data_IF_158650059571
#
_entry.id   IF_158650059571
#
_cell.length_a   1.000
_cell.length_b   1.000
_cell.length_c   1.000
_cell.angle_alpha   90.00
_cell.angle_beta   90.00
_cell.angle_gamma   90.00
#
_symmetry.space_group_name_H-M   'P 1'
#
loop_
_entity.id
_entity.type
_entity.pdbx_description
1 polymer ?
#
# COMPACT_ATOMS: atom_id res chain seq x y z
N UNK A 1 68.26 -29.05 19.68
CA UNK A 1 67.76 -27.73 19.99
C UNK A 1 66.38 -28.06 18.81
N UNK A 2 64.96 -27.62 19.77
CA UNK A 2 63.79 -27.21 19.45
C UNK A 2 62.91 -27.18 20.64
N UNK A 3 62.45 -25.75 20.89
CA UNK A 3 61.77 -25.73 21.89
C UNK A 3 60.25 -26.26 22.10
N UNK A 4 60.04 -26.36 23.41
CA UNK A 4 58.97 -25.85 25.11
C UNK A 4 58.05 -25.07 24.15
N UNK A 5 56.89 -25.33 24.81
CA UNK A 5 55.99 -25.21 26.32
C UNK A 5 54.98 -25.62 27.23
N UNK A 6 55.27 -25.21 28.21
CA UNK A 6 54.41 -25.67 29.54
C UNK A 6 53.39 -25.21 29.34
N UNK A 7 52.08 -26.11 30.01
CA UNK A 7 50.83 -25.47 30.55
C UNK A 7 50.74 -24.38 31.56
N UNK A 8 49.72 -23.76 31.76
CA UNK A 8 49.78 -22.82 32.98
C UNK A 8 48.14 -22.78 33.15
N UNK A 9 47.75 -22.90 34.80
CA UNK A 9 46.37 -22.93 34.57
C UNK A 9 45.75 -21.29 34.72
N UNK A 10 44.49 -21.47 34.42
CA UNK A 10 43.71 -19.90 34.32
C UNK A 10 43.04 -20.03 35.97
N UNK A 11 43.52 -18.60 36.68
CA UNK A 11 43.00 -18.12 37.68
C UNK A 11 41.50 -17.41 37.30
N UNK A 12 40.92 -17.62 38.54
CA UNK A 12 39.32 -16.65 38.61
C UNK A 12 39.58 -15.18 38.58
N UNK A 13 38.63 -14.47 38.13
CA UNK A 13 38.19 -13.20 38.85
C UNK A 13 36.90 -12.90 38.70
N UNK A 14 35.85 -13.26 39.62
CA UNK A 14 34.02 -12.72 39.62
C UNK A 14 34.02 -11.11 39.78
N UNK A 15 32.77 -10.55 39.12
CA UNK A 15 31.86 -10.17 39.60
C UNK A 15 30.16 -10.23 39.38
N UNK A 16 29.63 -10.04 40.07
CA UNK A 16 28.54 -9.45 40.13
C UNK A 16 27.46 -10.18 39.65
N UNK A 17 26.11 -11.19 40.24
CA UNK A 17 24.80 -11.65 39.65
C UNK A 17 23.99 -10.75 40.14
N UNK A 18 23.29 -10.10 39.21
CA UNK A 18 21.97 -9.41 39.60
C UNK A 18 20.87 -10.19 39.32
N UNK A 19 19.82 -10.79 40.66
CA UNK A 19 18.42 -11.48 40.27
C UNK A 19 17.66 -10.24 39.91
N UNK A 20 17.07 -10.98 39.07
CA UNK A 20 15.95 -10.60 38.64
C UNK A 20 14.56 -11.33 38.38
N UNK A 21 13.90 -11.24 39.05
CA UNK A 21 12.97 -12.16 39.10
C UNK A 21 12.38 -12.30 37.38
N UNK A 22 12.00 -13.86 37.01
CA UNK A 22 11.49 -14.30 35.86
C UNK A 22 9.76 -14.63 36.17
N UNK A 23 9.07 -13.85 34.98
CA UNK A 23 7.96 -14.08 34.73
C UNK A 23 7.68 -14.86 33.34
N UNK A 24 7.52 -16.29 33.12
CA UNK A 24 6.86 -17.15 32.23
C UNK A 24 5.25 -17.07 32.19
N UNK A 25 4.94 -16.21 31.15
CA UNK A 25 3.50 -16.60 31.16
C UNK A 25 3.32 -17.91 30.14
N UNK A 26 2.99 -18.89 29.38
CA UNK A 26 2.44 -20.02 29.33
C UNK A 26 0.79 -19.36 29.17
N UNK A 27 0.58 -19.32 27.73
CA UNK A 27 -1.02 -19.38 27.11
C UNK A 27 -1.10 -20.37 26.28
N UNK A 28 -1.64 -21.53 26.18
CA UNK A 28 -2.10 -22.56 25.65
C UNK A 28 -3.52 -21.94 25.27
N UNK A 29 -4.09 -21.57 24.53
CA UNK A 29 -5.03 -21.71 23.36
C UNK A 29 -6.30 -20.67 23.24
N UNK A 30 -7.36 -20.78 22.46
CA UNK A 30 -7.78 -21.68 21.13
C UNK A 30 -7.48 -20.80 19.97
N UNK A 31 -7.01 -22.25 18.94
CA UNK A 31 -7.09 -21.73 17.51
C UNK A 31 -8.56 -21.64 17.46
N UNK A 32 -8.57 -20.11 16.58
CA UNK A 32 -10.23 -20.09 15.54
C UNK A 32 -10.13 -19.67 14.63
N UNK A 33 -9.99 -19.95 13.33
CA UNK A 33 -9.59 -19.31 12.25
C UNK A 33 -11.25 -19.11 12.39
N UNK A 34 -11.15 -17.71 12.00
CA UNK A 34 -12.39 -16.65 11.35
C UNK A 34 -12.08 -15.46 11.41
N UNK A 35 -11.68 -14.52 10.24
CA UNK A 35 -11.90 -13.50 9.61
C UNK A 35 -10.29 -12.62 9.99
N UNK A 36 -9.71 -12.51 9.27
CA UNK A 36 -8.95 -11.30 9.22
C UNK A 36 -8.94 -10.01 9.34
N UNK A 37 -8.23 -9.24 10.44
CA UNK A 37 -8.56 -7.88 10.99
C UNK A 37 -7.46 -7.74 11.51
N UNK A 38 -6.62 -6.89 11.55
CA UNK A 38 -5.55 -6.38 12.44
C UNK A 38 -5.42 -5.22 12.29
N UNK A 39 -5.77 -4.16 13.18
CA UNK A 39 -5.16 -2.79 13.25
C UNK A 39 -4.72 -2.68 14.74
N UNK A 40 -3.39 -2.00 14.99
CA UNK A 40 -3.51 -1.64 16.67
C UNK A 40 -2.38 -0.58 16.90
N UNK A 41 -3.02 0.86 16.92
CA UNK A 41 -2.82 1.93 17.91
C UNK A 41 -1.44 2.23 18.74
N UNK A 42 -0.81 3.33 19.01
CA UNK A 42 -1.37 4.54 19.56
C UNK A 42 -0.40 5.37 19.87
N UNK A 43 -0.91 6.92 19.34
CA UNK A 43 -0.15 8.06 20.41
C UNK A 43 1.02 9.14 19.61
N UNK A 44 0.21 10.17 18.71
CA UNK A 44 0.22 11.98 18.81
C UNK A 44 -0.74 12.21 17.66
N UNK A 45 -0.92 13.80 17.61
CA UNK A 45 -1.76 14.08 16.23
C UNK A 45 -1.21 14.64 15.03
N UNK A 46 -0.75 13.37 14.56
CA UNK A 46 -0.73 13.40 12.71
C UNK A 46 -1.34 11.99 12.34
N UNK A 47 -1.96 12.42 10.68
CA UNK A 47 -2.85 11.42 10.45
C UNK A 47 -2.21 10.22 10.37
N UNK A 48 -2.50 8.57 11.08
CA UNK A 48 -2.44 7.33 10.82
C UNK A 48 -3.05 6.90 9.14
N UNK A 49 -1.98 6.98 8.67
CA UNK A 49 -2.47 5.98 6.66
C UNK A 49 -2.83 5.05 6.98
N UNK A 50 -2.88 4.16 6.76
CA UNK A 50 -3.42 2.72 5.91
C UNK A 50 -3.65 2.56 4.67
N UNK A 51 -2.87 1.92 4.50
CA UNK A 51 -3.80 1.61 2.96
C UNK A 51 -4.01 0.14 2.70
N UNK A 52 -4.94 0.31 2.76
CA UNK A 52 -6.50 -0.98 2.73
C UNK A 52 -6.11 -2.01 1.27
N UNK A 53 -5.97 -3.12 1.19
CA UNK A 53 -5.94 -3.94 0.06
C UNK A 53 -7.11 -4.36 -0.50
N UNK A 54 -6.83 -3.95 -1.69
CA UNK A 54 -8.61 -4.71 -2.67
C UNK A 54 -9.29 -5.64 -1.77
N UNK A 55 -10.55 -5.59 -1.96
CA UNK A 55 -11.43 -6.34 -1.89
C UNK A 55 -12.07 -7.11 -3.11
N UNK A 56 -11.66 -8.42 -4.27
CA UNK A 56 -11.87 -8.70 -5.22
C UNK A 56 -13.38 -9.01 -4.97
N UNK A 57 -14.41 -8.18 -5.31
CA UNK A 57 -15.90 -8.77 -5.97
C UNK A 57 -15.81 -8.81 -6.90
N UNK A 58 -15.91 -9.83 -7.46
CA UNK A 58 -16.63 -10.66 -8.42
C UNK A 58 -17.83 -10.21 -9.00
N UNK A 59 -18.89 -9.37 -9.53
CA UNK A 59 -20.10 -9.09 -9.62
C UNK A 59 -20.50 -9.19 -10.98
N UNK A 60 -21.57 -9.37 -11.04
CA UNK A 60 -22.52 -9.56 -12.74
C UNK A 60 -22.43 -8.61 -13.38
N UNK A 61 -21.95 -8.75 -14.98
CA UNK A 61 -21.82 -6.96 -15.59
C UNK A 61 -23.82 -6.79 -15.89
N UNK A 62 -24.01 -6.37 -15.46
CA UNK A 62 -25.02 -5.68 -15.77
C UNK A 62 -24.89 -4.15 -16.73
N UNK A 63 -25.04 -4.24 -17.96
CA UNK A 63 -25.03 -2.87 -18.87
C UNK A 63 -26.41 -2.14 -18.97
N UNK A 64 -25.88 -0.88 -18.37
CA UNK A 64 -27.16 0.48 -18.09
C UNK A 64 -26.51 1.77 -19.40
N UNK A 65 -27.33 1.86 -20.12
CA UNK A 65 -27.20 2.80 -20.80
C UNK A 65 -27.31 4.33 -20.41
N UNK A 66 -27.03 5.27 -20.24
CA UNK A 66 -27.14 6.75 -20.13
C UNK A 66 -26.05 7.64 -20.64
N UNK A 67 -25.86 8.13 -21.84
CA UNK A 67 -25.69 9.57 -21.48
C UNK A 67 -24.43 9.81 -21.24
N UNK A 68 -22.97 9.66 -21.10
CA UNK A 68 -21.45 9.81 -20.54
C UNK A 68 -20.40 9.70 -20.96
N UNK A 69 -19.60 10.88 -20.77
CA UNK A 69 -18.41 10.77 -21.97
C UNK A 69 -17.81 8.88 -21.79
N UNK A 70 -17.36 8.62 -22.74
CA UNK A 70 -17.29 7.29 -23.05
C UNK A 70 -15.59 6.88 -22.15
N UNK A 71 -15.72 6.62 -20.42
CA UNK A 71 -14.39 6.47 -20.31
C UNK A 71 -13.70 4.93 -20.78
N UNK A 72 -12.66 5.14 -21.31
CA UNK A 72 -11.89 4.11 -22.63
C UNK A 72 -10.97 3.34 -21.85
N UNK A 73 -11.27 2.17 -21.22
CA UNK A 73 -10.38 1.13 -20.37
C UNK A 73 -9.83 0.53 -21.46
N UNK A 74 -8.51 0.07 -20.47
CA UNK A 74 -7.67 -1.13 -21.27
C UNK A 74 -8.82 -2.53 -21.05
N UNK A 75 -8.53 -3.40 -22.34
CA UNK A 75 -9.37 -4.38 -22.20
C UNK A 75 -9.17 -5.43 -21.12
N UNK A 76 -10.29 -6.06 -20.03
CA UNK A 76 -10.18 -6.96 -18.90
C UNK A 76 -9.50 -6.13 -17.70
N UNK A 77 -10.11 -4.65 -18.03
CA UNK A 77 -9.72 -3.98 -16.50
C UNK A 77 -10.54 -4.43 -15.54
N UNK A 78 -10.05 -4.49 -14.10
CA UNK A 78 -10.84 -4.76 -12.87
C UNK A 78 -11.01 -3.58 -12.48
N UNK A 79 -11.99 -4.14 -11.33
CA UNK A 79 -12.45 -3.11 -10.37
C UNK A 79 -11.54 -2.84 -9.28
N UNK A 80 -11.51 -2.21 -8.28
CA UNK A 80 -11.17 -1.48 -7.26
C UNK A 80 -11.88 -0.79 -6.33
N UNK A 81 -12.24 -1.06 -4.99
CA UNK A 81 -12.90 0.16 -4.16
C UNK A 81 -12.05 1.53 -4.24
N UNK A 82 -10.24 1.78 -4.19
CA UNK A 82 -9.48 2.16 -3.68
C UNK A 82 -8.01 2.41 -4.54
N UNK A 83 -7.87 1.47 -5.62
CA UNK A 83 -6.56 1.55 -6.15
C UNK A 83 -7.28 1.24 -7.79
N UNK A 84 -6.00 2.49 -8.83
CA UNK A 84 -6.41 2.07 -10.09
C UNK A 84 -4.74 2.15 -10.57
N UNK A 85 -4.40 1.16 -11.51
CA UNK A 85 -3.17 1.39 -12.20
C UNK A 85 -3.05 0.43 -12.83
N UNK A 86 -1.72 -0.25 -12.60
CA UNK A 86 -1.52 -1.62 -13.29
C UNK A 86 -1.17 -2.61 -11.86
N UNK A 87 -1.74 -4.03 -12.01
CA UNK A 87 -0.89 -5.18 -11.14
C UNK A 87 -0.27 -6.54 -12.22
N UNK A 88 0.66 -6.73 -11.74
CA UNK A 88 1.04 -7.54 -12.46
C UNK A 88 1.51 -8.74 -11.75
N UNK A 89 1.45 -10.15 -12.39
CA UNK A 89 2.03 -11.34 -11.44
C UNK A 89 2.37 -12.04 -12.05
N UNK A 90 3.23 -13.27 -11.49
CA UNK A 90 4.25 -13.99 -11.68
C UNK A 90 4.04 -14.98 -13.25
N UNK A 91 3.87 -14.99 -14.22
CA UNK A 91 3.45 -16.40 -15.15
C UNK A 91 3.66 -17.55 -14.85
N UNK A 92 4.63 -17.44 -13.94
CA UNK A 92 4.98 -19.08 -13.45
C UNK A 92 5.04 -19.68 -11.76
N UNK A 93 4.48 -20.34 -11.01
CA UNK A 93 4.57 -20.39 -10.01
C UNK A 93 5.93 -20.59 -9.59
N UNK A 94 6.65 -20.48 -9.59
CA UNK A 94 8.16 -20.39 -9.22
C UNK A 94 8.81 -19.26 -9.64
N UNK A 95 8.09 -18.51 -10.11
CA UNK A 95 8.49 -17.02 -9.98
C UNK A 95 8.07 -16.06 -8.97
N UNK A 96 9.30 -15.56 -8.28
CA UNK A 96 8.65 -14.54 -7.77
C UNK A 96 9.89 -13.18 -7.97
N UNK A 97 8.68 -12.27 -7.25
CA UNK A 97 9.13 -10.48 -7.66
C UNK A 97 10.05 -10.65 -6.71
N UNK A 98 11.24 -9.81 -7.10
CA UNK A 98 12.55 -8.98 -5.84
C UNK A 98 13.22 -8.01 -6.37
N UNK A 99 12.61 -7.60 -7.46
CA UNK A 99 12.43 -5.99 -7.68
C UNK A 99 11.34 -5.28 -8.48
N UNK A 100 10.83 -3.92 -8.10
CA UNK A 100 10.36 -2.89 -8.75
C UNK A 100 10.64 -1.59 -9.15
N UNK A 101 10.65 -0.60 -9.80
CA UNK A 101 11.07 0.42 -10.06
C UNK A 101 9.78 1.19 -11.03
N UNK A 102 9.77 2.26 -10.72
CA UNK A 102 8.44 3.40 -10.90
C UNK A 102 8.80 4.87 -10.65
N UNK A 103 8.45 5.67 -11.95
CA UNK A 103 8.42 7.02 -11.55
C UNK A 103 7.26 7.80 -12.19
N UNK A 104 7.42 9.28 -11.37
CA UNK A 104 6.04 9.82 -11.81
C UNK A 104 6.66 11.08 -11.47
N UNK A 105 5.58 12.48 -11.45
CA UNK A 105 5.77 13.86 -11.73
C UNK A 105 4.91 13.80 -10.02
N UNK A 106 4.98 14.28 -8.77
CA UNK A 106 3.81 14.76 -8.11
C UNK A 106 3.13 15.62 -8.26
N UNK A 107 1.36 15.31 -8.33
CA UNK A 107 0.71 16.41 -8.49
C UNK A 107 0.26 17.19 -7.81
N UNK A 108 0.18 18.49 -8.30
CA UNK A 108 -0.43 19.29 -7.84
C UNK A 108 -2.32 19.48 -7.19
N UNK A 109 -2.00 18.73 -6.29
CA UNK A 109 -3.70 18.83 -6.21
C UNK A 109 -4.90 19.67 -5.94
N UNK A 110 -5.86 20.31 -6.10
CA UNK A 110 -6.67 21.64 -5.62
C UNK A 110 -6.57 21.40 -4.32
N UNK A 111 -6.53 22.87 -4.00
CA UNK A 111 -7.06 23.39 -2.57
C UNK A 111 -8.20 23.61 -2.04
N UNK A 112 -9.70 23.99 -3.33
CA UNK A 112 -10.68 24.10 -3.07
C UNK A 112 -11.47 23.23 -2.49
N UNK A 113 -11.21 22.31 -2.01
CA UNK A 113 -11.50 20.92 -1.15
C UNK A 113 -10.48 20.62 0.38
N UNK A 114 -10.98 21.03 1.69
CA UNK A 114 -10.04 20.58 2.33
C UNK A 114 -10.19 18.80 2.74
N UNK A 115 -8.90 18.39 3.19
CA UNK A 115 -8.26 17.06 3.60
C UNK A 115 -8.71 15.97 2.76
N UNK A 116 -8.54 16.93 1.64
CA UNK A 116 -8.56 15.95 0.32
C UNK A 116 -7.16 15.10 0.63
N UNK A 117 -7.01 13.72 -0.03
CA UNK A 117 -5.92 12.87 0.04
C UNK A 117 -5.59 12.06 -1.67
N UNK A 118 -4.52 12.11 -1.71
CA UNK A 118 -4.26 11.15 -2.61
C UNK A 118 -3.25 9.90 -2.53
N UNK A 119 -2.43 9.37 -3.19
CA UNK A 119 -1.52 8.46 -3.03
C UNK A 119 -1.14 7.86 -4.13
N UNK A 120 0.47 8.22 -4.33
CA UNK A 120 0.77 7.44 -5.81
C UNK A 120 1.83 6.52 -5.02
N UNK A 121 1.93 4.78 -5.71
CA UNK A 121 3.13 4.21 -5.22
C UNK A 121 3.79 3.13 -5.62
N UNK A 122 4.55 2.40 -5.81
CA UNK A 122 4.90 0.97 -6.17
C UNK A 122 5.05 0.33 -5.45
N UNK A 123 4.83 -0.84 -5.39
CA UNK A 123 4.77 -2.02 -4.42
C UNK A 123 4.84 -3.62 -4.92
N UNK A 124 5.58 -4.51 -4.17
CA UNK A 124 5.38 -5.60 -3.88
C UNK A 124 4.69 -6.33 -3.08
N UNK A 125 3.48 -7.19 -3.81
CA UNK A 125 2.21 -7.96 -2.79
C UNK A 125 1.00 -7.23 -2.86
N UNK A 126 0.24 -7.66 -1.56
CA UNK A 126 -0.79 -7.01 -1.55
C UNK A 126 -2.31 -7.58 -2.90
N UNK A 127 -1.88 -7.27 -3.84
CA UNK A 127 -2.75 -8.08 -4.70
C UNK A 127 -3.08 -9.50 -4.12
N UNK A 128 -2.37 -10.31 -4.21
CA UNK A 128 -2.37 -12.09 -4.06
C UNK A 128 -2.15 -12.89 -2.83
N UNK A 129 -1.59 -11.23 -1.51
CA UNK A 129 -0.92 -11.45 -0.42
C UNK A 129 -1.91 -10.59 0.49
N UNK A 130 -1.50 -10.67 1.71
CA UNK A 130 -1.89 -9.50 2.34
C UNK A 130 -0.31 -8.82 2.64
N UNK A 131 0.66 -9.69 2.80
CA UNK A 131 2.15 -9.12 2.59
C UNK A 131 1.97 -7.90 1.96
N UNK A 132 2.97 -6.39 1.91
CA UNK A 132 2.87 -5.69 0.67
C UNK A 132 3.95 -4.76 1.72
N UNK A 133 5.11 -4.48 0.86
CA UNK A 133 6.00 -3.73 0.48
C UNK A 133 5.85 -3.00 -0.33
N UNK A 134 5.62 -1.12 -0.13
CA UNK A 134 5.75 -0.34 -0.90
C UNK A 134 6.46 1.13 -0.38
N UNK A 135 6.54 1.82 -1.43
CA UNK A 135 6.99 3.13 -1.64
C UNK A 135 6.31 4.52 -2.49
N UNK A 136 6.23 5.45 -1.69
CA UNK A 136 5.47 6.28 -2.53
C UNK A 136 5.56 8.26 -2.19
N UNK A 137 4.33 8.71 -2.70
CA UNK A 137 4.04 9.99 -2.00
C UNK A 137 2.18 10.20 -2.09
N UNK A 138 2.35 10.45 -0.78
CA UNK A 138 1.06 11.03 -0.40
C UNK A 138 0.89 12.60 -0.32
N UNK A 139 -0.25 13.34 -1.08
CA UNK A 139 -0.79 14.19 -1.22
C UNK A 139 -1.71 14.80 -0.53
N UNK A 140 -1.91 16.08 0.16
CA UNK A 140 -2.72 16.34 1.14
C UNK A 140 -3.25 17.74 1.12
N UNK A 141 -4.13 18.10 1.30
CA UNK A 141 -4.30 19.59 1.15
C UNK A 141 -4.28 19.72 2.96
N UNK A 142 -3.30 21.11 3.14
CA UNK A 142 -3.00 21.25 4.34
C UNK A 142 -2.95 23.00 4.54
N UNK A 143 -3.77 23.70 5.25
CA UNK A 143 -3.78 24.92 5.92
C UNK A 143 -4.56 25.61 4.31
N UNK A 144 -5.09 24.62 3.56
CA UNK A 144 -5.53 25.58 2.49
C UNK A 144 -4.15 25.56 0.68
N UNK A 145 -2.96 24.55 1.25
CA UNK A 145 -1.85 24.61 0.55
C UNK A 145 -1.79 23.03 0.42
N UNK A 146 -1.69 22.92 -1.13
CA UNK A 146 -1.02 21.01 -1.72
C UNK A 146 0.34 21.39 -0.81
N UNK A 147 0.70 19.94 -0.09
CA UNK A 147 1.64 19.49 0.36
C UNK A 147 1.95 18.01 -0.08
N UNK A 148 2.84 17.71 -0.26
CA UNK A 148 3.40 15.96 -0.14
C UNK A 148 4.38 15.55 0.15
N UNK A 149 4.19 14.60 1.15
CA UNK A 149 5.66 13.82 1.83
C UNK A 149 5.60 12.20 1.10
N UNK A 150 7.09 12.11 1.31
CA UNK A 150 7.44 10.54 0.58
C UNK A 150 7.18 9.97 2.14
N UNK A 151 6.18 8.48 1.48
CA UNK A 151 6.41 7.25 2.34
C UNK A 151 6.87 6.05 1.95
N UNK A 152 7.20 5.24 3.01
CA UNK A 152 7.24 3.78 2.75
C UNK A 152 6.14 3.17 3.53
N UNK A 153 6.04 1.51 3.66
CA UNK A 153 5.16 0.95 4.17
C UNK A 153 5.54 -0.51 4.33
N UNK A 154 5.61 -1.25 5.20
CA UNK A 154 5.40 -2.98 5.27
C UNK A 154 4.16 -3.00 6.19
N UNK A 155 3.31 -3.84 5.24
CA UNK A 155 2.15 -4.30 5.88
C UNK A 155 2.54 -5.12 6.52
N UNK A 156 1.96 -5.42 8.31
CA UNK A 156 0.67 -4.36 8.28
C UNK A 156 1.57 -3.43 9.33
N UNK A 157 2.34 -3.14 9.28
CA UNK A 157 2.85 -1.28 9.76
C UNK A 157 2.28 -0.42 9.12
N UNK A 158 1.36 0.31 9.97
CA UNK A 158 1.32 1.87 9.17
C UNK A 158 1.89 2.21 8.76
N UNK A 159 1.66 3.25 7.25
CA UNK A 159 2.71 3.75 6.62
C UNK A 159 3.86 5.19 7.57
N UNK A 160 5.13 5.18 6.94
CA UNK A 160 5.60 6.07 7.44
C UNK A 160 6.57 7.28 6.71
N UNK A 161 5.74 8.36 7.07
CA UNK A 161 6.37 9.72 6.34
C UNK A 161 7.83 9.77 6.69
N UNK A 162 8.84 9.80 5.18
CA UNK A 162 10.49 10.07 5.42
C UNK A 162 10.51 11.25 5.30
N UNK A 163 10.12 12.57 4.02
CA UNK A 163 10.54 13.95 4.23
C UNK A 163 9.17 14.57 3.37
N UNK A 164 8.97 15.64 3.42
CA UNK A 164 8.43 16.70 2.96
C UNK A 164 8.99 16.83 1.38
N UNK A 165 8.13 17.09 0.01
CA UNK A 165 8.71 17.34 -0.99
C UNK A 165 8.23 18.29 -1.75
N UNK A 166 8.71 18.88 -2.73
CA UNK A 166 8.47 20.08 -3.52
C UNK A 166 7.03 19.37 -4.70
N UNK A 167 5.94 19.75 -4.39
CA UNK A 167 5.02 19.71 -5.41
C UNK A 167 5.71 19.43 -6.84
N UNK A 168 5.32 19.26 -8.08
CA UNK A 168 5.61 19.04 -9.58
C UNK A 168 7.43 18.14 -9.93
N UNK A 169 7.88 18.20 -8.04
CA UNK A 169 8.99 17.43 -8.45
C UNK A 169 8.72 15.97 -9.02
N UNK A 170 10.18 15.54 -9.82
CA UNK A 170 9.62 13.82 -10.47
C UNK A 170 10.57 13.31 -9.44
N UNK A 171 9.72 12.29 -9.11
CA UNK A 171 10.52 10.79 -8.06
C UNK A 171 10.83 9.75 -8.77
N UNK A 172 12.15 9.37 -8.20
CA UNK A 172 11.92 7.77 -9.35
C UNK A 172 12.19 6.89 -8.16
N UNK A 173 11.33 5.95 -7.86
CA UNK A 173 11.41 4.51 -6.76
C UNK A 173 11.65 3.33 -7.60
N UNK A 174 12.48 2.94 -6.23
CA UNK A 174 12.95 1.48 -6.97
C UNK A 174 12.30 0.68 -4.95
N UNK A 175 11.99 -0.48 -5.17
CA UNK A 175 12.05 -1.69 -4.43
C UNK A 175 13.18 -2.72 -4.55
N UNK A 176 14.14 -3.30 -4.32
CA UNK A 176 14.81 -4.35 -4.39
C UNK A 176 15.37 -5.04 -3.34
N UNK A 177 15.31 -6.38 -3.38
CA UNK A 177 16.20 -7.14 -2.51
C UNK A 177 18.19 -7.60 -2.49
N UNK A 178 18.49 -6.96 -1.73
CA UNK A 178 20.11 -6.67 -1.86
C UNK A 178 20.65 -7.45 -1.54
N UNK A 179 20.35 -8.34 -0.33
CA UNK A 179 21.44 -9.59 -0.04
C UNK A 179 20.49 -10.53 1.52
N UNK A 180 20.87 -11.34 1.30
CA UNK A 180 19.73 -12.52 1.86
C UNK A 180 18.18 -11.76 2.30
N UNK A 181 17.73 -11.54 3.33
CA UNK A 181 16.52 -11.27 4.11
C UNK A 181 16.50 -9.50 3.84
N UNK A 182 17.57 -8.78 3.69
CA UNK A 182 17.66 -7.53 2.96
C UNK A 182 17.04 -6.53 2.00
N UNK A 183 16.03 -6.09 2.09
CA UNK A 183 15.19 -4.97 1.21
C UNK A 183 15.68 -3.94 1.33
N UNK A 184 15.87 -3.18 0.02
CA UNK A 184 15.81 -1.67 -0.19
C UNK A 184 15.31 -0.91 -0.79
N UNK A 185 14.59 0.17 -0.27
CA UNK A 185 13.37 0.91 -0.61
C UNK A 185 14.22 2.24 -0.70
N UNK A 186 14.20 2.81 -2.91
CA UNK A 186 14.94 3.67 -2.43
C UNK A 186 14.26 4.72 -3.26
N UNK A 187 14.49 6.05 -2.87
CA UNK A 187 13.33 6.86 -3.88
C UNK A 187 14.99 8.18 -4.03
N UNK A 188 14.67 8.58 -5.66
CA UNK A 188 15.20 9.76 -5.70
C UNK A 188 14.38 11.05 -6.49
N UNK A 189 14.14 12.17 -5.52
CA UNK A 189 13.24 13.14 -5.91
C UNK A 189 14.08 13.92 -6.58
N UNK A 190 13.69 15.00 -8.13
CA UNK A 190 13.91 15.76 -8.57
C UNK A 190 13.33 17.07 -8.38
N UNK A 191 13.25 18.30 -8.14
CA UNK A 191 12.77 19.35 -8.00
C UNK A 191 12.71 19.82 -9.50
N UNK A 192 11.80 20.74 -9.64
CA UNK A 192 11.59 21.62 -10.79
C UNK A 192 12.68 22.22 -11.24
N UNK A 193 13.67 22.99 -10.32
CA UNK A 193 14.90 23.45 -10.15
C UNK A 193 16.34 22.84 -10.63
N UNK A 194 16.13 21.25 -10.70
CA UNK A 194 17.26 20.39 -11.05
C UNK A 194 17.77 20.01 -9.94
N UNK A 195 17.41 20.19 -8.85
CA UNK A 195 17.88 19.71 -7.18
C UNK A 195 17.77 18.18 -7.18
N UNK A 196 18.17 17.56 -6.99
CA UNK A 196 18.60 16.02 -6.48
C UNK A 196 18.61 15.85 -4.81
N UNK A 197 17.65 14.54 -4.45
CA UNK A 197 17.68 14.31 -2.99
C UNK A 197 17.31 12.58 -3.24
N UNK A 198 18.17 11.44 -2.76
CA UNK A 198 18.46 10.71 -2.82
C UNK A 198 18.09 9.96 -1.26
N UNK A 199 17.12 9.33 -1.01
CA UNK A 199 17.47 8.30 0.41
C UNK A 199 16.78 6.67 0.19
N UNK A 200 17.59 5.74 0.27
CA UNK A 200 17.62 4.86 1.25
C UNK A 200 16.74 3.96 2.33
N UNK A 201 15.70 2.93 2.27
CA UNK A 201 15.29 2.56 3.55
C UNK A 201 15.75 1.12 3.61
N UNK A 202 16.38 0.59 4.57
CA UNK A 202 16.64 -1.05 4.84
C UNK A 202 15.85 -1.35 5.35
N UNK A 203 15.38 -2.34 5.08
CA UNK A 203 14.60 -3.78 6.08
C UNK A 203 14.96 -5.02 5.93
N UNK A 204 14.47 -5.34 7.12
CA UNK A 204 14.57 -7.17 7.15
C UNK A 204 13.01 -8.00 6.65
N UNK A 205 12.80 -8.82 6.16
CA UNK A 205 11.91 -9.74 6.00
C UNK A 205 11.90 -11.27 5.86
N UNK A 206 11.63 -11.60 6.77
CA UNK A 206 11.34 -13.67 6.98
C UNK A 206 10.91 -14.09 5.36
N UNK A 207 11.42 -15.69 5.31
CA UNK A 207 11.29 -16.17 4.07
C UNK A 207 9.63 -16.08 3.78
N UNK A 208 9.06 -15.80 4.88
CA UNK A 208 7.24 -16.12 4.35
C UNK A 208 6.95 -14.80 4.06
N UNK A 209 7.10 -13.69 4.43
CA UNK A 209 7.10 -12.12 3.85
C UNK A 209 7.76 -12.15 2.54
N UNK A 210 8.62 -12.32 2.15
CA UNK A 210 9.36 -12.79 1.04
C UNK A 210 8.31 -13.71 -0.46
N UNK A 211 7.94 -14.35 0.06
CA UNK A 211 7.57 -15.24 -0.59
C UNK A 211 5.55 -14.61 -0.75
N UNK A 212 5.23 -13.75 0.33
CA UNK A 212 3.90 -13.08 0.35
C UNK A 212 4.16 -11.85 -1.26
N UNK A 213 5.24 -11.22 -0.63
CA UNK A 213 5.46 -10.16 -1.79
C UNK A 213 5.90 -10.04 -2.75
N UNK A 214 6.23 -11.54 -3.00
CA UNK A 214 7.16 -11.96 -4.27
C UNK A 214 5.89 -12.36 -5.37
N UNK A 215 4.49 -12.47 -5.02
CA UNK A 215 3.24 -12.54 -5.69
C UNK A 215 3.19 -12.18 -6.49
N UNK A 216 3.19 -10.21 -6.32
CA UNK A 216 3.00 -9.59 -7.26
C UNK A 216 3.55 -8.40 -7.41
N UNK A 217 3.17 -6.98 -8.14
CA UNK A 217 3.94 -6.22 -8.37
C UNK A 217 3.21 -5.16 -9.07
N UNK A 218 3.20 -3.70 -7.94
CA UNK A 218 1.79 -3.04 -8.49
C UNK A 218 2.39 -1.05 -9.04
N UNK A 219 1.74 -0.62 -9.71
CA UNK A 219 1.89 0.67 -9.68
C UNK A 219 0.61 1.48 -9.80
N UNK A 220 0.19 1.80 -8.88
CA UNK A 220 -1.21 2.65 -8.20
C UNK A 220 -0.90 3.94 -7.92
N UNK A 221 -2.09 4.29 -8.31
CA UNK A 221 -2.96 5.42 -7.77
C UNK A 221 -4.33 5.41 -6.55
N UNK A 222 -4.07 5.86 -5.78
CA UNK A 222 -5.13 5.42 -4.78
C UNK A 222 -5.70 6.36 -3.79
N UNK A 223 -7.14 6.28 -3.26
CA UNK A 223 -7.84 6.92 -2.54
C UNK A 223 -7.13 6.39 -0.99
N UNK A 224 -6.61 6.38 -0.13
CA UNK A 224 -5.97 5.93 1.40
C UNK A 224 -6.93 6.14 2.21
N UNK A 225 -6.84 5.31 2.93
CA UNK A 225 -7.68 4.91 3.83
C UNK A 225 -6.95 5.60 5.62
N UNK A 226 -8.01 5.82 6.48
CA UNK A 226 -7.33 5.70 7.81
C UNK A 226 -7.47 3.91 8.85
N UNK A 227 -6.52 4.62 9.79
CA UNK A 227 -6.49 3.07 10.74
C UNK A 227 -7.62 2.26 10.81
N UNK A 228 -8.95 2.60 10.52
CA UNK A 228 -10.19 2.31 10.75
C UNK A 228 -10.74 1.46 9.22
N UNK A 229 -9.82 1.61 7.90
CA UNK A 229 -10.39 1.73 6.82
C UNK A 229 -11.54 2.60 6.40
N UNK A 230 -11.39 3.43 6.54
CA UNK A 230 -12.35 4.04 6.32
C UNK A 230 -11.70 5.13 5.44
N UNK A 231 -11.96 5.17 3.90
CA UNK A 231 -11.32 5.98 2.69
C UNK A 231 -11.54 7.72 3.22
N UNK A 232 -10.26 8.43 2.89
CA UNK A 232 -10.34 9.53 2.81
C UNK A 232 -11.14 10.56 1.80
N UNK A 233 -11.64 12.13 1.84
CA UNK A 233 -11.70 12.43 0.81
C UNK A 233 -10.83 12.45 -0.73
N UNK A 234 -11.20 11.64 -1.49
CA UNK A 234 -10.59 11.58 -2.90
C UNK A 234 -10.47 13.24 -3.50
N UNK A 235 -8.93 13.14 -3.18
CA UNK A 235 -8.48 14.51 -4.05
C UNK A 235 -8.30 14.27 -5.80
N UNK A 236 -8.09 15.44 -5.98
CA UNK A 236 -8.22 15.60 -7.44
C UNK A 236 -6.77 15.06 -7.98
N UNK A 237 -6.08 14.74 -8.47
CA UNK A 237 -4.83 14.52 -9.19
C UNK A 237 -4.63 14.79 -10.20
N UNK A 238 -5.65 15.09 -11.37
CA UNK A 238 -5.73 15.31 -12.63
C UNK A 238 -4.80 13.83 -13.15
N UNK A 239 -3.98 13.74 -14.12
CA UNK A 239 -3.57 12.74 -14.65
C UNK A 239 -2.54 12.38 -14.64
N UNK A 240 -1.88 10.88 -14.02
CA UNK A 240 -0.40 10.80 -13.16
C UNK A 240 -0.07 10.45 -14.26
N UNK A 241 1.01 10.41 -15.31
CA UNK A 241 2.13 9.82 -15.43
C UNK A 241 2.89 8.83 -15.08
N UNK A 242 3.06 7.59 -15.27
CA UNK A 242 4.07 6.54 -14.60
C UNK A 242 4.61 6.12 -15.82
N UNK A 243 5.88 5.99 -15.48
CA UNK A 243 7.09 5.90 -16.39
C UNK A 243 8.67 4.86 -15.48
N UNK A 244 9.07 4.34 -16.47
CA UNK A 244 10.08 3.36 -16.02
C UNK A 244 9.21 1.93 -15.12
N UNK A 245 7.86 1.49 -15.09
CA UNK A 245 7.33 0.85 -14.72
C UNK A 245 8.02 -0.75 -15.29
N UNK A 246 8.97 -1.46 -14.45
CA UNK A 246 9.57 -2.53 -14.27
C UNK A 246 9.70 -3.18 -12.92
N UNK A 247 9.66 -4.64 -12.98
CA UNK A 247 9.75 -5.64 -12.05
C UNK A 247 10.36 -6.30 -12.74
N UNK A 248 11.67 -7.22 -12.26
CA UNK A 248 12.83 -7.68 -12.18
C UNK A 248 13.56 -7.21 -13.53
N UNK A 249 13.98 -5.83 -13.43
CA UNK A 249 14.32 -5.52 -14.86
C UNK A 249 14.07 -5.56 -16.15
N UNK A 250 12.25 -6.22 -16.08
CA UNK A 250 11.71 -6.94 -17.42
C UNK A 250 10.36 -4.88 -17.34
N UNK A 251 10.54 -4.89 -18.98
CA UNK A 251 9.45 -3.93 -18.86
C UNK A 251 7.95 -4.42 -18.72
N UNK A 252 7.03 -3.62 -18.14
CA UNK A 252 5.56 -3.75 -17.61
C UNK A 252 5.44 -4.95 -18.47
N UNK A 253 4.82 -4.74 -19.67
CA UNK A 253 4.40 -5.46 -21.15
C UNK A 253 4.85 -6.67 -21.40
N UNK A 254 5.93 -7.20 -20.78
CA UNK A 254 6.67 -8.08 -21.54
C UNK A 254 6.29 -9.43 -21.21
N UNK A 255 6.68 -10.29 -22.46
CA UNK A 255 5.75 -11.52 -22.44
C UNK A 255 5.92 -12.57 -21.31
N UNK A 256 6.87 -12.24 -20.34
CA UNK A 256 6.81 -12.70 -19.05
C UNK A 256 6.16 -12.53 -17.80
N UNK A 257 5.21 -11.35 -18.02
CA UNK A 257 4.35 -10.55 -17.10
C UNK A 257 2.92 -10.90 -17.54
N UNK A 258 2.13 -10.81 -16.17
CA UNK A 258 0.79 -10.89 -16.38
C UNK A 258 -0.01 -10.14 -15.66
N UNK A 259 -0.25 -9.05 -16.64
CA UNK A 259 -0.32 -7.73 -16.49
C UNK A 259 -1.82 -7.28 -16.89
N UNK A 260 -3.07 -7.13 -15.28
CA UNK A 260 -4.03 -6.69 -15.36
C UNK A 260 -4.00 -4.96 -15.22
N UNK A 261 -5.00 -4.53 -15.63
CA UNK A 261 -5.11 -3.04 -15.42
C UNK A 261 -6.18 -3.25 -14.38
N UNK A 262 -6.25 -2.14 -13.46
CA UNK A 262 -6.97 -1.57 -12.12
C UNK A 262 -7.82 -0.55 -12.38
N UNK A 263 -9.28 -0.09 -12.19
CA UNK A 263 -9.83 0.82 -12.35
C UNK A 263 -10.24 1.32 -10.88
N UNK A 264 -10.13 2.58 -10.42
CA UNK A 264 -11.18 3.08 -8.92
C UNK A 264 -12.38 3.04 -9.23
N UNK A 265 -13.55 2.56 -8.74
CA UNK A 265 -15.11 2.34 -8.68
C UNK A 265 -15.67 2.95 -7.56
N UNK A 266 -16.47 3.89 -7.29
CA UNK A 266 -16.99 4.39 -6.45
C UNK A 266 -17.85 3.76 -6.02
N UNK A 267 -18.73 3.63 -4.46
CA UNK A 267 -19.83 2.86 -4.24
C UNK A 267 -20.93 2.96 -4.86
N UNK A 268 -20.99 3.75 -5.69
CA UNK A 268 -22.24 3.98 -7.19
C UNK A 268 -22.45 3.86 -8.56
N UNK A 269 -20.77 2.68 -8.45
CA UNK A 269 -20.78 2.26 -9.57
C UNK A 269 -20.00 2.94 -11.06
N UNK A 270 -19.46 4.33 -10.00
CA UNK A 270 -18.81 5.21 -11.25
C UNK A 270 -17.58 4.85 -11.19
N UNK A 271 -16.99 4.64 -12.08
CA UNK A 271 -14.77 4.93 -12.05
C UNK A 271 -14.42 6.30 -12.37
N UNK A 272 -13.68 6.41 -10.76
CA UNK A 272 -13.61 7.62 -10.77
C UNK A 272 -11.74 7.97 -10.75
N UNK A 273 -11.16 6.92 -10.75
CA UNK A 273 -9.61 6.66 -11.26
C UNK A 273 -9.45 5.73 -12.39
N UNK A 274 -9.07 5.86 -13.19
CA UNK A 274 -8.60 5.22 -14.18
C UNK A 274 -7.15 4.94 -14.89
N UNK A 275 -6.83 3.74 -15.47
CA UNK A 275 -5.62 3.92 -16.45
C UNK A 275 -5.76 3.87 -17.67
N UNK A 276 -4.49 4.31 -18.32
CA UNK A 276 -4.68 4.34 -20.06
C UNK A 276 -4.09 3.02 -20.44
N UNK A 277 -4.24 2.48 -21.74
CA UNK A 277 -2.90 1.07 -22.02
C UNK A 277 -2.35 1.57 -21.44
N UNK A 278 -1.35 0.78 -21.92
CA UNK A 278 0.44 0.88 -21.79
C UNK A 278 0.93 1.19 -22.79
N UNK A 279 1.94 2.31 -23.04
CA UNK A 279 2.45 3.10 -23.92
C UNK A 279 2.99 1.90 -24.79
N UNK A 280 3.58 1.99 -26.13
CA UNK A 280 4.41 1.19 -26.77
C UNK A 280 5.96 1.30 -26.44
N UNK A 281 6.30 2.12 -25.57
CA UNK A 281 7.65 1.84 -25.07
C UNK A 281 7.65 0.45 -23.65
N UNK A 282 6.44 0.32 -23.69
CA UNK A 282 5.94 -0.75 -22.74
C UNK A 282 6.27 -0.82 -21.14
N UNK A 283 6.84 0.79 -20.42
CA UNK A 283 7.07 0.99 -19.47
C UNK A 283 6.71 2.29 -18.76
N UNK A 284 5.21 2.70 -19.98
CA UNK A 284 4.85 4.06 -19.55
C UNK A 284 3.11 3.72 -19.43
N UNK A 285 2.12 4.13 -18.72
CA UNK A 285 1.15 4.37 -18.83
C UNK A 285 0.56 5.78 -17.74
N UNK A 286 -0.83 6.01 -17.65
CA UNK A 286 -1.51 7.61 -17.25
C UNK A 286 -2.35 6.94 -16.16
N UNK A 287 -2.88 6.98 -15.02
CA UNK A 287 -4.07 7.22 -14.44
C UNK A 287 -4.88 8.60 -14.60
N UNK A 288 -5.89 8.54 -14.31
CA UNK A 288 -6.99 9.74 -14.49
C UNK A 288 -7.80 9.71 -13.56
N UNK A 289 -7.86 10.88 -12.57
CA UNK A 289 -9.27 11.43 -11.72
C UNK A 289 -10.33 11.61 -12.77
N UNK A 290 -11.11 11.27 -12.70
CA UNK A 290 -12.97 11.48 -13.66
C UNK A 290 -13.22 12.86 -12.51
N UNK A 291 -13.03 13.81 -13.32
CA UNK A 291 -13.85 15.16 -13.50
C UNK A 291 -15.02 15.63 -13.34
N UNK A 292 -15.81 14.60 -13.70
CA UNK A 292 -17.27 14.09 -14.19
C UNK A 292 -17.93 14.12 -13.09
N UNK A 293 -17.74 13.65 -12.29
CA UNK A 293 -17.86 13.14 -10.76
C UNK A 293 -17.32 14.33 -9.89
N UNK A 294 -16.64 14.93 -9.75
CA UNK A 294 -15.77 15.81 -8.38
C UNK A 294 -16.57 16.85 -8.26
N UNK A 295 -17.01 16.76 -9.47
CA UNK A 295 -18.14 17.99 -9.67
C UNK A 295 -19.51 18.23 -9.14
N UNK A 296 -20.17 16.94 -8.86
CA UNK A 296 -22.01 16.93 -9.42
C UNK A 296 -22.09 15.91 -8.11
N UNK A 297 -21.08 15.35 -7.28
CA UNK A 297 -21.43 14.29 -5.92
C UNK A 297 -21.16 14.79 -4.37
N UNK A 298 -21.58 15.12 -3.67
CA UNK A 298 -21.49 14.87 -2.27
C UNK A 298 -20.83 13.54 -2.17
N UNK A 299 -19.61 13.28 -1.34
CA UNK A 299 -19.83 12.49 -0.64
C UNK A 299 -20.07 11.99 0.94
N UNK A 300 -21.13 12.98 0.83
CA UNK A 300 -21.70 13.09 2.52
C UNK A 300 -23.05 12.30 2.04
N UNK A 301 -22.97 10.94 2.32
CA UNK A 301 -23.72 10.04 2.85
C UNK A 301 -23.20 8.65 3.37
N UNK A 302 -22.61 8.35 4.49
CA UNK A 302 -22.69 7.00 5.23
C UNK A 302 -23.99 6.67 5.54
N UNK A 303 -24.99 6.10 5.36
CA UNK A 303 -25.63 5.15 6.32
C UNK A 303 -25.12 4.67 7.08
N UNK A 304 -25.47 5.27 8.50
CA UNK A 304 -24.84 4.42 10.07
C UNK A 304 -25.89 3.17 9.52
N UNK A 305 -24.94 1.68 9.73
CA UNK A 305 -25.91 0.27 9.83
C UNK A 305 -26.41 0.85 11.28
N UNK A 306 -28.49 0.65 10.89
CA UNK A 306 -28.80 0.32 11.47
C UNK A 306 -28.24 -1.06 12.72
N UNK A 307 -27.86 -0.53 13.91
CA UNK A 307 -27.61 -1.75 15.20
C UNK A 307 -29.26 -2.37 15.10
N UNK A 308 -29.30 -3.32 14.66
CA UNK A 308 -30.72 -4.00 15.56
C UNK A 308 -30.17 -4.76 16.85
N UNK A 309 -30.37 -3.60 17.44
CA UNK A 309 -30.38 -4.14 19.21
C UNK A 309 -30.96 -5.57 19.58
N UNK A 310 -30.98 -6.55 19.19
CA UNK A 310 -30.81 -8.04 19.61
C UNK A 310 -31.55 -8.48 20.87
N UNK A 311 -31.63 -7.62 21.97
CA UNK A 311 -31.68 -7.37 23.26
C UNK A 311 -33.14 -7.99 23.38
N UNK A 312 -34.11 -8.68 23.35
CA UNK A 312 -35.16 -9.16 23.62
C UNK A 312 -35.31 -10.48 23.20
N UNK A 313 -34.92 -11.36 23.41
CA UNK A 313 -35.40 -12.57 23.63
C UNK A 313 -34.51 -14.00 24.45
N UNK A 314 -35.23 -13.58 25.57
CA UNK A 314 -34.52 -14.67 26.60
C UNK A 314 -35.94 -14.34 27.54
N UNK A 315 -36.81 -14.99 27.44
CA UNK A 315 -38.19 -15.29 28.82
C UNK A 315 -37.52 -16.31 29.35
N UNK A 316 -37.03 -16.19 31.19
CA UNK A 316 -37.13 -17.42 31.77
C UNK A 316 -38.16 -18.26 32.18
N UNK A 317 -38.29 -19.62 31.60
CA UNK A 317 -39.37 -20.23 31.52
C UNK A 317 -39.21 -20.32 33.25
N UNK A 318 -40.21 -19.73 34.49
CA UNK A 318 -40.47 -20.12 35.70
C UNK A 318 -40.75 -21.89 35.76
N UNK A 319 -39.92 -22.47 36.40
CA UNK A 319 -40.70 -23.61 37.22
C UNK A 319 -41.61 -23.79 38.44
N UNK A 320 -42.44 -24.04 38.37
CA UNK A 320 -43.58 -24.80 39.61
C UNK A 320 -44.29 -25.78 39.26
N UNK A 321 -44.11 -26.43 40.23
CA UNK A 321 -44.52 -27.87 41.00
C UNK A 321 -44.98 -28.99 39.98
#
# INVERSE_FOLDING_TARGET
MKTIFKKIPLILLTLLVGFGTGSTIIENGPQNATNNKYVLSNYFPRRNLVHSLPTQQQLPIHQLKNSISTINLPANTEKSSNWAGYIDTPTSKSGSYTSISGSWTIPNIPTNKQNTVAAQWIGLGGASSSDLLQMGTLEEVENGQAVAEVFWEKLPDVAQNIISVPINSTINVSISKSSNSTWNLTFTVTTSGGQTQTKTISTTLDSSYEQGIGTSAEWISEDPSNDSNQLYPLADMGTIKYQSAMVNGTLLNASSNNVNPVAMESSNENVVIYPSTIGTDGESFTTTTNLSLTSRQRLDNFPRPILRDNSSRLHPREYRQ
#
